data_IF_238703872083
#
_entry.id   IF_238703872083
#
_cell.length_a   1.000
_cell.length_b   1.000
_cell.length_c   1.000
_cell.angle_alpha   90.00
_cell.angle_beta   90.00
_cell.angle_gamma   90.00
#
_symmetry.space_group_name_H-M   'P 1'
#
loop_
_entity.id
_entity.type
_entity.pdbx_description
1 polymer ?
#
# COMPACT_ATOMS: atom_id res chain seq x y z
N UNK A 1 -4.02 14.19 4.93
CA UNK A 1 -5.04 13.64 5.53
C UNK A 1 -4.32 11.67 5.14
N UNK A 2 -4.26 11.32 6.13
CA UNK A 2 -3.75 10.01 6.46
C UNK A 2 -4.72 8.90 5.53
N UNK A 3 -4.04 7.80 4.86
CA UNK A 3 -4.79 6.65 4.04
C UNK A 3 -4.56 5.27 4.93
N UNK A 4 -5.07 4.52 4.97
CA UNK A 4 -5.09 3.38 4.85
C UNK A 4 -5.11 2.16 4.28
N UNK A 5 -3.99 1.05 4.12
CA UNK A 5 -3.52 0.79 2.78
C UNK A 5 -3.74 -0.90 3.32
N UNK A 6 -4.50 -1.41 3.10
CA UNK A 6 -4.73 -3.31 3.31
C UNK A 6 -4.79 -3.93 1.85
N UNK A 7 -3.68 -4.52 2.59
CA UNK A 7 -3.45 -5.84 1.58
C UNK A 7 -3.86 -7.36 1.48
N UNK A 8 -4.41 -7.55 0.79
CA UNK A 8 -4.89 -8.75 1.37
C UNK A 8 -4.29 -10.04 -0.04
N UNK A 9 -4.24 -11.55 0.53
CA UNK A 9 -3.96 -12.54 -0.21
C UNK A 9 -5.40 -13.32 -0.58
N UNK A 10 -5.97 -13.77 -1.79
CA UNK A 10 -6.23 -14.93 -1.82
C UNK A 10 -6.36 -16.02 -1.18
N UNK A 11 -6.68 -16.73 -0.63
CA UNK A 11 -6.46 -18.38 -0.40
C UNK A 11 -6.47 -19.65 -1.04
N UNK A 12 -5.92 -19.90 -1.49
CA UNK A 12 -6.11 -20.79 -3.02
C UNK A 12 -7.14 -22.17 -2.41
N UNK A 13 -7.63 -22.75 -1.62
CA UNK A 13 -7.85 -23.67 -0.61
C UNK A 13 -9.46 -23.53 -0.97
N UNK A 14 -9.58 -22.00 -0.41
CA UNK A 14 -11.17 -21.97 -0.03
C UNK A 14 -11.64 -20.61 -0.46
N UNK A 15 -10.52 -19.85 -0.93
CA UNK A 15 -11.56 -18.86 -2.39
C UNK A 15 -11.42 -17.49 -1.39
N UNK A 16 -11.54 -17.63 0.07
CA UNK A 16 -11.49 -16.11 0.72
C UNK A 16 -10.02 -15.77 0.67
N UNK A 17 -10.42 -14.26 1.35
CA UNK A 17 -9.37 -13.09 1.33
C UNK A 17 -8.82 -13.14 2.86
N UNK A 18 -7.26 -13.26 3.13
CA UNK A 18 -6.62 -13.17 4.27
C UNK A 18 -6.03 -12.11 4.04
N UNK A 19 -6.10 -11.19 4.93
CA UNK A 19 -5.31 -10.08 5.39
C UNK A 19 -3.36 -10.32 5.45
N UNK A 20 -2.94 -9.91 4.48
CA UNK A 20 -1.57 -10.01 4.71
C UNK A 20 -0.83 -8.80 5.46
N UNK A 21 -0.95 -7.73 5.69
CA UNK A 21 -0.64 -6.30 6.35
C UNK A 21 -1.84 -5.32 6.14
N UNK A 22 -1.52 -4.48 7.07
CA UNK A 22 -2.47 -3.13 7.04
C UNK A 22 -1.29 -1.86 7.37
N UNK A 23 -1.41 -1.06 7.01
CA UNK A 23 -0.68 0.62 7.22
C UNK A 23 -1.35 1.60 7.11
N UNK A 24 -0.79 2.97 7.55
CA UNK A 24 -1.10 3.99 7.40
C UNK A 24 -0.50 4.57 6.42
N UNK A 25 -0.65 5.33 5.45
CA UNK A 25 0.62 6.76 4.74
C UNK A 25 -0.10 7.51 4.40
N UNK A 26 0.57 8.32 5.04
CA UNK A 26 1.03 10.01 4.83
C UNK A 26 1.18 10.28 3.34
N UNK A 27 0.84 11.77 3.45
CA UNK A 27 1.06 11.98 2.11
C UNK A 27 2.20 12.56 1.74
N UNK A 28 2.90 12.71 3.32
CA UNK A 28 4.87 12.60 2.57
C UNK A 28 5.67 11.87 2.62
N UNK A 29 4.55 10.68 2.64
CA UNK A 29 5.63 8.72 2.22
C UNK A 29 5.39 8.14 3.73
N UNK A 30 5.00 8.90 4.53
CA UNK A 30 5.44 8.75 5.87
C UNK A 30 4.28 6.70 6.33
N UNK A 31 5.03 5.87 6.53
CA UNK A 31 4.28 4.28 6.43
C UNK A 31 4.69 4.51 8.06
N UNK A 32 3.39 4.21 8.53
CA UNK A 32 3.05 3.74 10.02
C UNK A 32 2.24 2.27 10.10
N UNK A 33 2.99 1.45 10.75
CA UNK A 33 2.34 -0.01 11.23
C UNK A 33 0.68 0.37 11.69
N UNK A 34 -0.23 -0.81 11.08
CA UNK A 34 -1.48 -0.96 11.86
C UNK A 34 -1.75 -2.37 11.92
N UNK A 35 -1.67 -3.20 11.29
CA UNK A 35 -1.34 -5.05 11.31
C UNK A 35 -0.35 -5.71 10.62
N UNK A 36 0.53 -6.48 10.80
CA UNK A 36 1.15 -7.27 10.43
C UNK A 36 2.58 -6.47 10.38
N UNK A 37 3.93 -6.90 10.02
CA UNK A 37 5.39 -6.20 9.91
C UNK A 37 4.77 -5.54 8.29
N UNK A 38 5.13 -4.07 7.78
CA UNK A 38 5.04 -3.59 6.68
C UNK A 38 6.85 -3.06 5.89
N UNK A 39 7.81 -3.74 7.22
CA UNK A 39 9.10 -3.30 6.71
C UNK A 39 9.65 -3.90 5.23
N UNK A 40 8.53 -4.37 4.61
CA UNK A 40 8.83 -4.88 3.60
C UNK A 40 8.53 -3.67 2.56
N UNK A 41 7.71 -3.14 3.07
CA UNK A 41 7.22 -2.25 2.03
C UNK A 41 7.90 -1.38 1.86
N UNK A 42 8.99 -0.88 2.56
CA UNK A 42 9.34 0.50 3.05
C UNK A 42 11.04 0.47 1.74
N UNK A 43 11.36 -1.04 1.31
CA UNK A 43 12.42 -1.39 0.82
C UNK A 43 11.44 -1.39 -1.22
N UNK A 44 10.08 -1.10 -0.79
CA UNK A 44 10.13 -1.63 -2.36
C UNK A 44 10.06 0.10 -3.29
N UNK A 45 10.78 0.02 -4.40
CA UNK A 45 11.28 0.47 -5.67
C UNK A 45 10.45 0.26 -6.72
N UNK A 46 9.65 1.04 -7.14
CA UNK A 46 9.11 0.66 -8.50
C UNK A 46 9.86 2.00 -9.19
N UNK A 47 9.81 1.59 -11.05
CA UNK A 47 10.11 2.35 -12.15
C UNK A 47 8.82 3.23 -12.57
N UNK A 48 8.32 4.37 -12.47
CA UNK A 48 7.76 5.05 -12.44
C UNK A 48 7.96 5.89 -14.08
N UNK A 49 7.28 6.31 -15.36
CA UNK A 49 7.97 6.99 -16.23
C UNK A 49 7.09 8.07 -16.08
N UNK A 50 6.16 8.35 -15.50
CA UNK A 50 5.38 9.63 -15.32
C UNK A 50 6.16 10.80 -14.16
N UNK A 51 6.76 9.85 -12.89
CA UNK A 51 7.79 10.83 -12.57
C UNK A 51 9.42 10.30 -13.12
N UNK A 52 9.29 10.01 -14.49
CA UNK A 52 10.47 10.16 -14.78
C UNK A 52 11.95 9.39 -14.61
N UNK A 53 11.64 8.12 -13.70
CA UNK A 53 12.26 7.49 -13.25
C UNK A 53 12.06 6.70 -12.13
N UNK A 54 12.72 5.95 -10.68
CA UNK A 54 12.23 5.44 -9.87
C UNK A 54 11.72 6.19 -8.91
N UNK A 55 11.14 5.23 -8.17
CA UNK A 55 10.05 6.10 -7.50
C UNK A 55 9.92 5.28 -5.82
N UNK A 56 9.85 5.97 -4.72
CA UNK A 56 10.16 4.92 -3.28
C UNK A 56 9.07 5.87 -2.83
N UNK A 57 8.55 5.29 -1.64
CA UNK A 57 7.27 5.88 -0.51
C UNK A 57 7.50 7.13 -0.19
N UNK A 58 8.84 7.53 0.13
CA UNK A 58 9.41 8.98 0.44
C UNK A 58 9.71 10.13 -0.55
N UNK A 59 9.94 9.47 -1.71
CA UNK A 59 10.05 10.38 -2.81
C UNK A 59 9.28 11.22 -3.87
N UNK A 60 7.93 9.96 -3.82
CA UNK A 60 6.61 10.20 -5.04
C UNK A 60 5.62 9.69 -4.38
N UNK A 61 5.34 9.80 -3.33
CA UNK A 61 4.42 9.29 -2.35
C UNK A 61 2.93 8.73 -2.95
N UNK A 62 2.77 9.18 -3.99
CA UNK A 62 1.71 9.09 -4.93
C UNK A 62 1.86 8.30 -6.10
N UNK A 63 2.94 8.50 -6.18
CA UNK A 63 3.21 7.63 -7.75
C UNK A 63 3.31 6.49 -7.34
N UNK A 64 3.79 5.95 -6.42
CA UNK A 64 4.85 4.91 -5.39
C UNK A 64 2.76 4.24 -5.24
N UNK A 65 2.29 4.65 -4.08
CA UNK A 65 1.22 4.10 -3.89
C UNK A 65 0.35 3.59 -5.32
N UNK A 66 0.54 4.47 -6.11
CA UNK A 66 -0.37 3.74 -7.21
C UNK A 66 0.17 2.78 -8.34
N UNK A 67 1.87 3.02 -8.07
CA UNK A 67 2.26 1.65 -8.61
C UNK A 67 2.30 0.18 -7.48
N UNK A 68 2.65 0.65 -6.69
CA UNK A 68 1.72 -0.56 -5.33
C UNK A 68 0.27 -0.91 -5.60
N UNK A 69 -0.84 -0.34 -5.97
CA UNK A 69 -2.20 -1.20 -5.93
C UNK A 69 -1.77 -1.12 -7.70
N UNK A 70 -1.36 -1.47 -8.49
CA UNK A 70 -1.25 -1.68 -9.98
C UNK A 70 -0.77 -3.44 -9.54
N UNK A 71 1.03 -3.55 -9.02
CA UNK A 71 1.23 -4.59 -8.30
C UNK A 71 0.36 -5.50 -7.77
N UNK A 72 -0.23 -5.44 -6.05
CA UNK A 72 -1.09 -5.84 -5.22
C UNK A 72 -2.67 -5.82 -6.09
N UNK A 73 -3.04 -5.36 -6.86
CA UNK A 73 -4.37 -5.89 -7.08
C UNK A 73 -4.33 -6.58 -8.74
N UNK A 74 -4.80 -7.40 -8.21
CA UNK A 74 -4.71 -8.93 -9.28
C UNK A 74 -5.39 -10.05 -9.07
N UNK A 75 -5.77 -11.37 -9.93
CA UNK A 75 -6.53 -12.47 -9.41
C UNK A 75 -5.86 -13.54 -7.90
N UNK A 76 -5.15 -13.12 -7.74
CA UNK A 76 -4.59 -13.55 -6.10
C UNK A 76 -4.23 -12.88 -4.45
N UNK A 77 -4.32 -11.63 -5.11
CA UNK A 77 -3.80 -10.51 -3.89
C UNK A 77 -5.10 -9.02 -4.63
N UNK A 78 -5.45 -8.23 -3.71
CA UNK A 78 -5.95 -7.05 -3.63
C UNK A 78 -5.33 -6.34 -2.41
N UNK A 79 -5.04 -4.88 -2.80
CA UNK A 79 -4.67 -3.73 -2.01
C UNK A 79 -6.29 -2.65 -2.21
N UNK A 80 -6.59 -2.62 -1.08
CA UNK A 80 -7.72 -1.43 -0.63
C UNK A 80 -6.83 -0.09 -0.21
N UNK A 81 -7.27 0.87 -0.04
CA UNK A 81 -7.16 1.92 0.07
C UNK A 81 -8.11 3.00 0.45
N UNK A 82 -8.42 3.21 2.11
CA UNK A 82 -9.41 4.19 2.34
C UNK A 82 -9.11 5.79 3.27
N UNK A 83 -9.70 6.34 3.56
CA UNK A 83 -9.59 7.43 3.77
C UNK A 83 -9.42 7.16 5.84
N UNK A 84 -8.17 7.52 6.58
CA UNK A 84 -8.20 7.45 7.85
C UNK A 84 -9.09 8.48 8.45
N UNK A 85 -10.11 8.51 8.66
CA UNK A 85 -11.28 9.26 9.10
C UNK A 85 -11.37 9.72 10.48
N UNK A 86 -10.24 8.62 11.29
CA UNK A 86 -10.10 9.33 12.53
C UNK A 86 -9.34 10.97 13.28
N UNK A 87 -8.58 11.51 12.03
CA UNK A 87 -8.01 12.67 12.25
C UNK A 87 -8.80 14.08 12.89
N UNK A 88 -10.30 13.77 13.01
CA UNK A 88 -11.37 14.52 13.23
C UNK A 88 -11.63 14.82 14.62
N UNK A 89 -11.27 14.66 15.80
CA UNK A 89 -11.97 14.35 17.37
C UNK A 89 -10.59 15.00 17.94
#
# INVERSE_FOLDING_TARGET
>A
MNKIVTIERKLQSTGEWETMGAFSFAEDGTIGEIQGDPEWLMDLKFVDQEAGGPVTHDSHPEAWLRQLSREYNGPTRRLTIEPNLKEDS
#
